data_IF_309248305703
#
_entry.id   IF_309248305703
#
_cell.length_a   1.000
_cell.length_b   1.000
_cell.length_c   1.000
_cell.angle_alpha   90.00
_cell.angle_beta   90.00
_cell.angle_gamma   90.00
#
_symmetry.space_group_name_H-M   'P 1'
#
loop_
_entity.id
_entity.type
_entity.pdbx_description
1 polymer ?
#
# COMPACT_ATOMS: atom_id res chain seq x y z
N UNK A 1 15.36 6.70 9.24
CA UNK A 1 14.25 5.91 10.08
C UNK A 1 13.69 4.54 9.66
N UNK A 2 13.37 3.51 9.85
CA UNK A 2 12.76 2.21 9.46
C UNK A 2 11.19 3.03 10.01
N UNK A 3 9.98 2.67 9.02
CA UNK A 3 8.59 2.89 9.49
C UNK A 3 8.57 1.70 10.66
N UNK A 4 8.79 0.59 10.58
CA UNK A 4 8.86 -0.21 11.77
C UNK A 4 9.65 0.51 13.14
N UNK A 5 10.54 1.10 13.30
CA UNK A 5 11.16 1.63 14.54
C UNK A 5 10.51 2.82 14.86
N UNK A 6 9.76 3.21 14.08
CA UNK A 6 8.60 4.46 14.44
C UNK A 6 7.44 3.79 15.08
N UNK A 7 7.02 3.13 14.62
CA UNK A 7 5.95 2.23 14.78
C UNK A 7 5.93 1.89 16.38
N UNK A 8 7.23 1.08 16.77
CA UNK A 8 7.55 0.54 17.79
C UNK A 8 7.94 1.36 18.90
N UNK A 9 8.11 2.65 18.60
CA UNK A 9 8.67 3.72 19.56
C UNK A 9 6.92 4.37 19.96
N UNK A 10 6.00 4.33 18.94
CA UNK A 10 4.73 5.06 19.50
C UNK A 10 3.85 3.79 20.23
N UNK A 11 4.02 2.67 19.68
CA UNK A 11 2.85 1.48 20.85
C UNK A 11 3.94 1.36 21.97
N UNK A 12 5.47 1.67 22.68
CA UNK A 12 5.83 1.64 23.98
C UNK A 12 5.37 2.89 24.40
N UNK A 13 4.67 3.82 23.57
CA UNK A 13 4.71 5.21 24.62
C UNK A 13 3.07 4.69 24.52
N UNK A 14 2.44 4.28 23.77
CA UNK A 14 1.06 3.96 23.87
C UNK A 14 0.98 3.02 25.28
N UNK A 15 1.68 1.96 25.29
CA UNK A 15 1.59 1.16 26.65
C UNK A 15 2.01 2.12 28.05
N UNK A 16 2.98 2.99 27.56
CA UNK A 16 3.51 3.22 28.92
C UNK A 16 2.52 4.40 29.48
N UNK A 17 1.37 5.35 29.02
CA UNK A 17 0.53 6.28 29.32
C UNK A 17 -0.83 6.27 28.40
N UNK A 18 -1.66 5.04 28.88
CA UNK A 18 -2.67 5.81 27.83
C UNK A 18 -3.74 7.25 28.37
N UNK A 19 -4.70 7.22 27.34
CA UNK A 19 -4.66 7.26 25.89
C UNK A 19 -4.00 7.87 25.24
N UNK A 20 -3.47 7.80 23.86
CA UNK A 20 -2.81 8.55 22.92
C UNK A 20 -3.65 9.61 22.47
N UNK A 21 -3.08 10.75 22.04
CA UNK A 21 -3.94 11.84 22.00
C UNK A 21 -4.02 11.61 20.24
N UNK A 22 -5.04 12.42 20.02
CA UNK A 22 -5.53 12.75 18.29
C UNK A 22 -4.58 12.15 17.49
N UNK A 23 -3.63 13.48 17.13
CA UNK A 23 -2.21 13.60 16.60
C UNK A 23 -1.20 11.71 16.48
N UNK A 24 -1.37 11.19 17.78
CA UNK A 24 -0.27 10.59 17.72
C UNK A 24 -1.06 9.07 17.64
N UNK A 25 -2.35 8.89 17.75
CA UNK A 25 -2.98 7.97 17.36
C UNK A 25 -3.58 7.71 15.59
N UNK A 26 -3.29 9.59 15.06
CA UNK A 26 -3.42 9.45 13.69
C UNK A 26 -2.17 9.12 13.14
N UNK A 27 -1.05 9.17 13.79
CA UNK A 27 0.12 8.70 13.30
C UNK A 27 0.55 7.73 12.87
N UNK A 28 0.66 6.91 13.90
CA UNK A 28 0.17 5.66 14.66
C UNK A 28 -0.81 4.79 13.08
N UNK A 29 -1.63 5.34 13.33
CA UNK A 29 -2.75 4.59 12.19
C UNK A 29 -1.99 4.72 10.66
N UNK A 30 -1.46 5.65 10.32
CA UNK A 30 -1.32 6.39 9.25
C UNK A 30 0.18 5.29 8.81
N UNK A 31 1.28 5.22 9.94
CA UNK A 31 2.19 4.28 9.81
C UNK A 31 2.00 2.38 9.78
N UNK A 32 0.75 1.96 10.31
CA UNK A 32 0.44 0.80 10.27
C UNK A 32 -0.23 0.98 8.47
N UNK A 33 -1.11 1.79 8.23
CA UNK A 33 -1.71 1.71 6.58
C UNK A 33 -0.30 1.70 5.61
N UNK A 34 0.79 2.67 5.81
CA UNK A 34 2.08 2.34 5.21
C UNK A 34 2.36 1.15 4.85
N UNK A 35 2.70 0.61 6.28
CA UNK A 35 3.48 -1.10 6.65
C UNK A 35 2.68 -1.70 6.08
N UNK A 36 1.50 -1.83 5.47
CA UNK A 36 0.04 -2.81 5.06
C UNK A 36 -0.28 -3.57 5.77
N UNK A 37 0.37 -3.55 7.28
CA UNK A 37 -0.65 -4.03 8.88
C UNK A 37 -2.12 -3.66 8.58
N UNK A 38 -2.96 -3.92 7.38
CA UNK A 38 -4.28 -3.59 7.91
C UNK A 38 -5.11 -4.23 9.01
N UNK A 39 -4.83 -5.09 9.61
CA UNK A 39 -5.18 -5.75 11.17
C UNK A 39 -4.70 -5.04 12.05
N UNK A 40 -3.42 -4.63 12.70
CA UNK A 40 -3.17 -3.89 13.52
C UNK A 40 -3.70 -1.94 13.20
N UNK A 41 -3.74 -1.84 12.51
CA UNK A 41 -5.08 -0.64 11.74
C UNK A 41 -6.12 -0.80 12.56
N UNK A 42 -6.99 -1.68 11.79
CA UNK A 42 -8.52 -2.01 12.59
C UNK A 42 -8.38 -2.12 13.98
N UNK A 43 -7.27 -2.57 14.53
CA UNK A 43 -7.68 -3.02 15.97
C UNK A 43 -7.38 -1.73 16.83
N UNK A 44 -5.90 -0.57 16.20
CA UNK A 44 -6.35 0.51 16.77
C UNK A 44 -7.81 1.38 16.96
N UNK A 45 -8.27 1.40 15.64
CA UNK A 45 -9.38 1.82 15.23
C UNK A 45 -10.15 1.54 16.88
N UNK A 46 -10.51 0.01 16.64
CA UNK A 46 -11.46 -0.23 17.86
C UNK A 46 -11.09 -0.08 19.21
N UNK A 47 -9.96 -0.33 19.26
CA UNK A 47 -9.59 0.44 20.85
C UNK A 47 -9.45 2.20 21.20
N UNK A 48 -9.66 2.71 19.94
CA UNK A 48 -9.56 4.32 20.04
C UNK A 48 -11.28 4.50 20.89
N UNK A 49 -11.13 5.29 21.99
CA UNK A 49 -12.44 6.04 22.83
C UNK A 49 -13.16 6.46 21.71
N UNK A 50 -14.24 6.25 21.51
CA UNK A 50 -15.34 7.23 20.93
C UNK A 50 -15.40 8.52 20.85
N UNK A 51 -14.67 9.16 21.97
CA UNK A 51 -14.37 10.76 22.31
C UNK A 51 -13.48 11.01 21.11
N UNK A 52 -12.54 10.38 21.03
CA UNK A 52 -11.95 10.85 19.92
C UNK A 52 -12.22 10.81 18.42
N UNK A 53 -13.17 9.37 17.84
CA UNK A 53 -13.82 9.22 16.83
C UNK A 53 -15.36 10.14 15.80
N UNK A 54 -15.66 10.31 17.40
CA UNK A 54 -16.84 11.24 17.17
C UNK A 54 -16.79 12.84 16.82
N UNK A 55 -16.54 13.01 15.80
CA UNK A 55 -16.41 14.53 15.33
C UNK A 55 -16.28 14.56 13.77
N UNK A 56 -17.26 15.11 13.00
CA UNK A 56 -16.84 14.82 11.16
C UNK A 56 -15.69 15.53 10.78
N UNK A 57 -14.98 16.60 11.85
CA UNK A 57 -13.56 17.67 11.48
C UNK A 57 -12.77 16.80 12.44
N UNK A 58 -12.33 15.75 12.74
CA UNK A 58 -11.10 15.38 13.49
C UNK A 58 -10.32 14.56 11.87
N UNK A 59 -9.11 14.78 12.29
CA UNK A 59 -8.00 14.22 11.41
C UNK A 59 -8.05 12.88 11.53
N UNK A 60 -8.35 12.00 12.19
CA UNK A 60 -8.09 11.01 12.88
C UNK A 60 -9.26 9.91 12.14
N UNK A 61 -10.64 10.50 12.17
CA UNK A 61 -11.68 10.16 11.47
C UNK A 61 -11.60 9.46 10.15
N UNK A 62 -10.60 10.83 9.43
CA UNK A 62 -10.91 11.32 8.23
C UNK A 62 -9.39 10.38 7.59
N UNK A 63 -8.18 9.74 8.08
CA UNK A 63 -7.72 9.23 8.25
C UNK A 63 -8.37 7.51 7.91
N UNK A 64 -9.08 7.47 8.73
CA UNK A 64 -9.93 6.20 9.14
C UNK A 64 -10.85 5.85 8.28
N UNK A 65 -11.31 6.63 7.13
CA UNK A 65 -12.03 6.24 6.11
C UNK A 65 -10.95 5.84 4.96
N UNK A 66 -9.98 6.59 4.93
CA UNK A 66 -8.87 6.20 3.87
C UNK A 66 -8.38 4.35 3.62
N UNK A 67 -8.09 4.18 5.42
CA UNK A 67 -7.68 2.38 5.96
C UNK A 67 -9.08 2.30 6.10
N UNK A 68 -10.63 2.37 5.64
CA UNK A 68 -11.42 1.37 5.66
C UNK A 68 -11.74 1.00 4.39
N UNK A 69 -11.34 2.21 3.24
CA UNK A 69 -11.42 1.83 1.48
C UNK A 69 -10.20 1.04 1.78
N UNK A 70 -9.29 0.61 1.95
CA UNK A 70 -8.25 -0.19 1.70
C UNK A 70 -8.82 -2.00 2.16
N UNK A 71 -8.88 -1.77 3.24
CA UNK A 71 -9.17 -2.84 3.60
C UNK A 71 -10.04 -3.57 3.19
N UNK A 72 -11.07 -2.99 2.49
CA UNK A 72 -12.56 -3.18 1.12
C UNK A 72 -11.56 -3.58 -0.42
N UNK A 73 -10.26 -3.13 -0.33
CA UNK A 73 -9.53 -2.95 -1.66
C UNK A 73 -10.69 -1.96 -2.45
N UNK A 74 -11.32 -1.00 -2.38
CA UNK A 74 -11.52 -0.25 -3.01
C UNK A 74 -11.06 1.29 -2.95
N UNK A 75 -9.98 0.99 -4.08
CA UNK A 75 -9.40 1.79 -4.52
C UNK A 75 -9.83 3.35 -4.60
N UNK A 76 -10.64 3.21 -5.64
CA UNK A 76 -11.62 4.29 -5.73
C UNK A 76 -12.15 5.16 -4.31
N UNK A 77 -12.64 4.48 -3.48
CA UNK A 77 -13.12 5.39 -2.41
C UNK A 77 -11.85 5.91 -1.43
N UNK A 78 -10.70 4.94 -1.48
CA UNK A 78 -9.70 5.44 -1.46
C UNK A 78 -8.82 6.67 -1.85
N UNK A 79 -9.22 6.71 -2.62
CA UNK A 79 -8.21 8.48 -3.18
C UNK A 79 -9.06 9.32 -3.26
N UNK A 80 -10.45 9.33 -2.92
CA UNK A 80 -11.94 10.08 -2.96
C UNK A 80 -11.73 10.64 -1.65
N UNK A 81 -11.09 9.44 -0.32
CA UNK A 81 -11.31 9.97 0.85
C UNK A 81 -9.86 10.55 1.08
N UNK A 82 -8.87 9.91 0.53
CA UNK A 82 -7.66 10.85 0.86
C UNK A 82 -7.55 12.52 -0.22
N UNK A 83 -7.98 12.43 -0.84
CA UNK A 83 -8.09 13.96 -1.46
C UNK A 83 -9.31 14.60 -0.45
N UNK A 84 -10.51 14.65 0.13
CA UNK A 84 -10.99 14.99 1.00
C UNK A 84 -10.53 15.42 2.33
N UNK A 85 -9.89 14.40 2.68
CA UNK A 85 -8.45 14.56 4.20
C UNK A 85 -7.48 15.67 4.00
N UNK A 86 -7.30 15.90 2.83
CA UNK A 86 -6.23 16.61 2.94
C UNK A 86 -6.86 17.84 2.38
N UNK A 87 -8.12 18.43 1.67
CA UNK A 87 -8.86 19.27 1.27
C UNK A 87 -9.58 20.11 2.50
N UNK A 88 -10.10 19.27 3.78
CA UNK A 88 -10.48 20.03 4.45
C UNK A 88 -10.21 20.58 5.41
N UNK A 89 -10.79 21.60 5.05
CA UNK A 89 -11.01 23.22 5.87
C UNK A 89 -11.00 23.10 7.13
N UNK A 90 -12.28 22.69 7.70
CA UNK A 90 -12.90 22.18 8.85
C UNK A 90 -12.04 21.61 9.98
N UNK A 91 -10.89 21.08 9.66
CA UNK A 91 -9.87 19.87 10.64
C UNK A 91 -8.83 20.33 9.63
N UNK A 92 -7.74 21.17 9.58
CA UNK A 92 -7.01 20.81 8.60
C UNK A 92 -5.74 20.23 9.33
N UNK A 93 -5.37 19.12 8.12
CA UNK A 93 -4.06 17.91 9.13
C UNK A 93 -3.12 18.80 9.44
N UNK A 94 -2.50 17.80 9.96
CA UNK A 94 -1.24 18.79 10.77
C UNK A 94 -0.54 18.19 9.43
N UNK A 95 1.20 18.86 9.20
CA UNK A 95 1.82 18.50 8.20
C UNK A 95 2.53 17.24 8.02
N UNK A 96 2.91 16.73 9.05
CA UNK A 96 3.62 15.49 9.67
C UNK A 96 2.60 14.61 8.73
N UNK A 97 1.32 14.34 9.81
CA UNK A 97 0.04 13.36 8.86
C UNK A 97 -0.19 14.03 7.66
N UNK A 98 -0.11 14.60 6.98
CA UNK A 98 -0.11 15.09 5.76
C UNK A 98 0.84 14.23 4.63
N UNK A 99 1.99 14.23 5.00
CA UNK A 99 3.06 14.08 4.82
C UNK A 99 3.41 12.43 4.70
N UNK A 100 2.98 11.92 5.59
CA UNK A 100 2.33 10.48 5.91
C UNK A 100 1.53 9.95 4.96
N UNK A 101 0.61 11.18 4.87
CA UNK A 101 -0.74 10.29 3.85
C UNK A 101 -0.67 10.63 2.44
N UNK A 102 0.40 11.38 1.76
CA UNK A 102 0.82 12.04 0.45
C UNK A 102 2.03 10.23 0.23
N UNK A 103 2.56 10.21 1.08
CA UNK A 103 3.56 8.66 0.90
C UNK A 103 2.82 7.71 0.93
N UNK A 104 1.28 7.96 1.94
CA UNK A 104 0.40 6.56 1.37
C UNK A 104 0.27 6.31 0.50
N UNK A 105 -0.39 7.82 -0.31
CA UNK A 105 -1.04 7.57 -1.75
C UNK A 105 -0.17 6.97 -2.45
N UNK A 106 1.18 7.35 -2.71
CA UNK A 106 2.10 7.38 -3.62
C UNK A 106 2.19 6.07 -3.85
N UNK A 107 2.20 5.08 -2.26
CA UNK A 107 3.03 3.86 -2.19
C UNK A 107 1.85 2.72 -2.85
N UNK A 108 0.72 3.59 -2.34
CA UNK A 108 -0.87 2.68 -2.66
C UNK A 108 -0.61 2.53 -3.98
N UNK A 109 -0.44 3.70 -5.00
CA UNK A 109 -0.70 3.97 -6.44
C UNK A 109 0.24 2.90 -7.19
N UNK A 110 1.51 3.01 -6.09
CA UNK A 110 2.77 1.99 -7.05
C UNK A 110 2.40 1.15 -7.39
N UNK A 111 1.81 -0.33 -6.16
CA UNK A 111 1.98 -1.33 -5.72
C UNK A 111 0.57 -1.71 -6.12
N UNK A 112 -0.64 -0.50 -6.42
CA UNK A 112 -1.94 -1.43 -6.98
C UNK A 112 -1.00 -1.42 -8.89
N UNK A 113 -0.35 -0.60 -9.29
CA UNK A 113 -0.10 -0.82 -10.65
C UNK A 113 1.13 -1.86 -10.59
N UNK A 114 1.90 -1.92 -10.17
CA UNK A 114 2.35 -3.40 -10.10
C UNK A 114 1.66 -4.45 -9.94
N UNK A 115 0.99 -4.30 -8.94
CA UNK A 115 -0.50 -5.79 -9.21
C UNK A 115 -1.38 -6.12 -10.47
N UNK A 116 -1.64 -4.62 -11.05
CA UNK A 116 -2.16 -5.05 -12.12
C UNK A 116 -1.19 -5.07 -13.27
N UNK A 117 -0.09 -5.09 -13.54
CA UNK A 117 1.12 -5.01 -14.20
C UNK A 117 1.79 -6.72 -14.58
N UNK A 118 1.62 -7.39 -13.12
CA UNK A 118 1.37 -8.42 -13.19
C UNK A 118 -0.16 -9.37 -13.33
N UNK A 119 -1.31 -8.62 -13.37
CA UNK A 119 -2.24 -9.84 -13.79
C UNK A 119 -3.02 -9.42 -15.26
N UNK A 120 -2.61 -8.29 -15.88
CA UNK A 120 -3.27 -7.85 -16.94
C UNK A 120 -1.96 -8.22 -17.86
N UNK A 121 -2.65 -8.72 -19.36
CA UNK A 121 -1.07 -8.25 -20.71
C UNK A 121 -1.61 -7.01 -21.03
N UNK A 122 -2.92 -6.34 -21.12
CA UNK A 122 -3.34 -5.00 -21.75
C UNK A 122 -4.51 -4.83 -20.50
N UNK A 123 -5.23 -3.62 -20.57
CA UNK A 123 -6.16 -3.01 -19.56
C UNK A 123 -6.52 -1.76 -20.03
N UNK A 124 -7.35 -1.39 -20.08
CA UNK A 124 -7.93 -0.18 -20.44
C UNK A 124 -8.15 0.91 -19.62
N UNK A 125 -7.19 2.13 -20.18
CA UNK A 125 -6.99 2.96 -19.33
C UNK A 125 -7.71 4.14 -18.29
N UNK A 126 -9.05 3.18 -19.10
CA UNK A 126 -10.50 4.31 -17.77
C UNK A 126 -10.48 3.76 -16.74
N UNK A 127 -10.33 1.83 -16.99
CA UNK A 127 -10.12 1.47 -15.83
C UNK A 127 -8.83 1.10 -14.85
N UNK A 128 -7.76 1.41 -15.70
CA UNK A 128 -6.31 2.04 -15.40
C UNK A 128 -6.27 2.68 -14.06
N UNK A 129 -6.72 4.34 -15.34
CA UNK A 129 -6.84 5.31 -14.22
C UNK A 129 -7.63 5.70 -12.89
N UNK A 130 -9.45 4.97 -13.19
CA UNK A 130 -10.03 4.50 -11.79
C UNK A 130 -9.18 3.60 -10.40
N UNK A 131 -8.62 2.68 -11.22
CA UNK A 131 -7.80 1.98 -10.13
C UNK A 131 -6.38 2.58 -9.72
N UNK A 132 -5.77 3.16 -10.39
CA UNK A 132 -4.34 3.94 -9.99
C UNK A 132 -4.79 5.72 -9.15
N UNK A 133 -6.12 5.97 -9.37
CA UNK A 133 -6.23 6.98 -8.41
C UNK A 133 -6.31 8.38 -9.52
N UNK A 134 -5.98 8.33 -11.15
CA UNK A 134 -5.33 9.38 -11.61
C UNK A 134 -6.38 9.77 -12.68
N UNK A 135 -6.61 10.76 -13.61
CA UNK A 135 -7.53 11.52 -14.61
C UNK A 135 -7.03 10.17 -15.66
N UNK A 136 -8.20 10.07 -16.52
CA UNK A 136 -7.51 8.82 -17.63
C UNK A 136 -6.48 9.46 -18.63
N UNK A 137 -6.62 11.37 -18.73
CA UNK A 137 -5.58 11.97 -19.67
C UNK A 137 -3.99 12.01 -18.80
N UNK A 138 -4.77 11.65 -17.57
CA UNK A 138 -2.99 12.30 -16.36
C UNK A 138 -2.33 11.07 -16.48
N UNK A 139 -2.60 9.40 -17.06
CA UNK A 139 -2.25 8.14 -16.82
C UNK A 139 -0.94 8.00 -17.25
N UNK A 140 -0.86 8.56 -18.50
CA UNK A 140 0.53 8.62 -19.43
C UNK A 140 1.80 9.41 -18.61
N UNK A 141 1.37 10.19 -17.55
CA UNK A 141 2.52 10.94 -16.93
C UNK A 141 2.83 10.22 -15.38
N UNK A 142 1.40 9.37 -14.65
CA UNK A 142 1.63 8.70 -13.51
C UNK A 142 2.49 7.52 -14.09
N UNK A 143 2.29 7.07 -14.41
CA UNK A 143 2.45 5.47 -14.91
C UNK A 143 3.51 5.57 -16.88
N UNK A 144 4.99 6.26 -16.30
CA UNK A 144 5.61 6.70 -17.87
C UNK A 144 5.95 5.28 -18.70
N UNK A 145 5.97 4.38 -17.37
CA UNK A 145 6.61 2.89 -17.82
C UNK A 145 5.74 1.83 -18.76
N UNK A 146 4.55 2.32 -18.71
CA UNK A 146 3.13 1.55 -19.23
C UNK A 146 3.27 1.72 -21.04
N UNK A 147 2.70 1.41 -21.72
CA UNK A 147 3.19 1.55 -23.08
C UNK A 147 1.38 1.36 -23.49
N UNK A 148 1.21 1.71 -25.01
CA UNK A 148 0.29 1.79 -25.49
C UNK A 148 -0.09 0.41 -26.05
N UNK A 149 -1.40 -0.51 -26.12
CA UNK A 149 -1.59 -1.73 -26.52
C UNK A 149 -1.27 -1.91 -27.82
N UNK A 150 -0.95 -3.09 -28.33
CA UNK A 150 -0.70 -3.16 -29.79
C UNK A 150 -1.74 -3.67 -30.42
N UNK A 151 -3.33 -2.63 -30.33
CA UNK A 151 -3.52 -2.30 -31.42
C UNK A 151 -3.80 -0.69 -31.60
N UNK A 152 -3.26 -0.48 -32.95
CA UNK A 152 -2.96 0.83 -33.35
C UNK A 152 -2.88 1.83 -34.06
N UNK A 153 -4.71 2.12 -33.05
CA UNK A 153 -5.20 3.32 -33.23
C UNK A 153 -6.50 3.54 -32.04
N UNK A 154 -5.96 4.31 -31.34
CA UNK A 154 -6.67 4.64 -30.21
C UNK A 154 -7.39 4.19 -29.32
N UNK A 155 -6.98 3.15 -29.00
CA UNK A 155 -7.59 1.91 -28.60
C UNK A 155 -8.52 1.94 -27.17
N UNK A 156 -7.86 3.17 -26.52
CA UNK A 156 -7.96 3.22 -25.05
C UNK A 156 -7.56 1.67 -24.16
N UNK A 157 -6.43 1.14 -24.91
CA UNK A 157 -5.89 0.13 -23.76
C UNK A 157 -4.46 0.32 -23.77
N UNK A 158 -4.04 -0.07 -22.73
CA UNK A 158 -2.51 0.00 -22.28
C UNK A 158 -1.80 -1.25 -21.75
N UNK A 159 -0.65 -1.38 -22.13
CA UNK A 159 0.01 -3.31 -21.81
C UNK A 159 1.02 -2.55 -20.64
N UNK A 160 1.25 -3.08 -19.52
CA UNK A 160 1.95 -2.86 -18.35
C UNK A 160 3.43 -3.36 -19.28
N UNK A 161 4.82 -2.55 -18.12
CA UNK A 161 5.79 -2.89 -18.58
C UNK A 161 6.25 -3.95 -18.77
N UNK A 162 7.24 -4.63 -19.69
CA UNK A 162 7.07 -5.96 -19.85
C UNK A 162 8.11 -6.74 -18.64
N UNK A 163 7.67 -7.56 -17.77
CA UNK A 163 8.37 -7.94 -16.00
C UNK A 163 9.54 -7.46 -16.81
N UNK A 164 10.43 -7.44 -16.16
CA UNK A 164 11.96 -7.37 -15.97
C UNK A 164 12.14 -8.50 -15.63
N UNK A 165 13.19 -9.45 -16.59
CA UNK A 165 13.28 -10.92 -16.98
C UNK A 165 12.95 -11.18 -15.35
N UNK A 166 11.98 -12.12 -14.90
CA UNK A 166 12.30 -12.47 -13.49
C UNK A 166 13.18 -13.86 -13.29
N UNK A 167 13.40 -13.57 -12.00
CA UNK A 167 14.39 -14.94 -11.87
C UNK A 167 13.56 -16.22 -11.77
N UNK A 168 12.35 -16.08 -12.37
CA UNK A 168 11.73 -17.50 -13.00
C UNK A 168 13.08 -18.44 -14.09
N UNK A 169 13.67 -17.57 -14.69
CA UNK A 169 14.94 -18.18 -15.41
C UNK A 169 16.27 -18.16 -14.66
N UNK A 170 15.96 -17.80 -13.11
CA UNK A 170 17.77 -17.76 -12.74
C UNK A 170 17.16 -19.47 -12.43
N UNK A 171 18.07 -20.04 -11.92
CA UNK A 171 18.07 -21.42 -11.61
C UNK A 171 17.46 -21.23 -9.76
N UNK A 172 16.75 -22.60 -9.67
CA UNK A 172 15.89 -21.94 -8.51
C UNK A 172 16.51 -22.78 -7.50
N UNK A 173 17.83 -23.11 -7.98
CA UNK A 173 18.66 -23.37 -6.40
C UNK A 173 20.39 -23.55 -7.35
N UNK A 174 21.06 -22.55 -6.39
CA UNK A 174 22.86 -22.68 -6.72
C UNK A 174 23.00 -24.20 -7.52
N UNK A 175 23.42 -24.26 -8.45
CA UNK A 175 24.04 -26.15 -9.06
C UNK A 175 25.01 -26.72 -7.33
N UNK A 176 25.34 -25.94 -7.13
CA UNK A 176 26.26 -26.59 -5.83
C UNK A 176 25.25 -26.78 -4.46
N UNK A 177 24.31 -25.66 -4.48
CA UNK A 177 23.22 -25.86 -3.30
C UNK A 177 22.57 -26.87 -3.17
N UNK A 178 21.93 -27.24 -4.79
CA UNK A 178 21.47 -28.53 -5.15
C UNK A 178 22.20 -29.85 -4.86
N UNK A 179 23.42 -30.13 -5.74
CA UNK A 179 24.33 -31.14 -5.08
C UNK A 179 24.54 -31.54 -3.80
N UNK A 180 24.80 -30.33 -2.75
CA UNK A 180 24.70 -30.15 -1.16
C UNK A 180 23.49 -31.05 -1.02
N UNK A 181 22.78 -30.47 -1.17
CA UNK A 181 21.15 -31.49 -0.37
C UNK A 181 21.17 -33.02 -1.41
N UNK A 182 21.26 -33.17 -2.36
CA UNK A 182 21.49 -34.59 -3.03
C UNK A 182 22.41 -35.35 -2.16
N UNK A 183 23.30 -34.66 -1.70
CA UNK A 183 24.37 -35.89 -0.99
C UNK A 183 24.14 -36.18 0.17
N UNK A 184 23.63 -35.19 1.29
CA UNK A 184 22.60 -35.22 2.32
C UNK A 184 21.58 -35.97 2.39
N UNK A 185 20.31 -36.11 1.18
CA UNK A 185 19.79 -37.19 1.24
C UNK A 185 20.16 -38.84 1.32
N UNK A 186 20.77 -38.82 -0.02
CA UNK A 186 22.04 -40.04 0.04
C UNK A 186 22.68 -40.83 1.63
N UNK A 187 23.41 -39.71 1.84
CA UNK A 187 23.88 -40.48 3.01
C UNK A 187 23.37 -40.46 4.43
N UNK A 188 22.07 -39.50 4.21
CA UNK A 188 20.77 -40.70 5.20
C UNK A 188 20.03 -41.96 4.80
N UNK A 189 19.90 -41.91 3.60
CA UNK A 189 19.31 -43.09 2.99
C UNK A 189 20.41 -44.25 3.29
N UNK A 190 21.85 -44.12 3.15
CA UNK A 190 22.45 -45.38 3.36
C UNK A 190 22.96 -45.65 4.69
N UNK A 191 22.65 -44.70 5.85
CA UNK A 191 22.94 -45.07 7.63
C UNK A 191 21.71 -45.72 8.14
N UNK A 192 20.28 -46.21 7.05
CA UNK A 192 19.42 -46.98 7.27
C UNK A 192 18.71 -48.27 6.62
#
# INVERSE_FOLDING_TARGET
ESEASQIAALERQELASPPLDNQQAGRLLLLYLLSGDLCNARLLWRRTPQALRSGASQPLANIWRCGAALFSRDYSTFYTAAADAAASTAAPMPPDLADLLARLVTKTRRDRAAALAAAYSCIGRARLAKEVGVSPSGVAEALPNWRVGPDQGDSGFLAPPEPAATAADAPLMDTFEAIQKLSATIGFVENH
#
